data_IF_595558415605
#
_entry.id   IF_595558415605
#
_cell.length_a   1.000
_cell.length_b   1.000
_cell.length_c   1.000
_cell.angle_alpha   90.00
_cell.angle_beta   90.00
_cell.angle_gamma   90.00
#
_symmetry.space_group_name_H-M   'P 1'
#
loop_
_entity.id
_entity.type
_entity.pdbx_description
1 polymer ?
#
# COMPACT_ATOMS: atom_id res chain seq x y z
N UNK A 1 22.14 21.55 -36.68
CA UNK A 1 21.35 20.85 -36.33
C UNK A 1 19.81 21.10 -35.82
N UNK A 2 18.81 21.52 -37.21
CA UNK A 2 17.47 21.89 -36.57
C UNK A 2 16.59 21.24 -37.37
N UNK A 3 16.54 20.47 -38.37
CA UNK A 3 15.93 20.27 -39.37
C UNK A 3 15.65 18.37 -39.62
N UNK A 4 16.33 17.94 -38.89
CA UNK A 4 15.59 16.33 -38.78
C UNK A 4 14.85 15.57 -37.22
N UNK A 5 14.14 16.90 -36.53
CA UNK A 5 13.23 16.62 -36.07
C UNK A 5 12.00 16.70 -36.71
N UNK A 6 11.34 17.04 -37.42
CA UNK A 6 9.83 17.38 -37.69
C UNK A 6 9.49 15.88 -38.42
N UNK A 7 10.94 14.92 -39.24
CA UNK A 7 10.76 13.84 -40.23
C UNK A 7 11.16 12.36 -39.12
N UNK A 8 11.76 12.54 -37.87
CA UNK A 8 10.98 11.82 -37.03
C UNK A 8 10.30 11.51 -36.01
N UNK A 9 9.83 12.76 -35.86
CA UNK A 9 8.36 13.03 -34.96
C UNK A 9 7.34 12.81 -36.27
N UNK A 10 6.90 13.04 -37.07
CA UNK A 10 6.52 12.26 -38.76
C UNK A 10 6.38 10.73 -38.76
N UNK A 11 7.55 9.84 -38.37
CA UNK A 11 7.83 8.45 -38.02
C UNK A 11 7.17 8.29 -36.86
N UNK A 12 7.05 8.68 -35.70
CA UNK A 12 7.04 8.01 -34.67
C UNK A 12 5.45 8.19 -34.37
N UNK A 13 4.48 9.74 -34.86
CA UNK A 13 3.19 9.58 -35.40
C UNK A 13 2.51 8.41 -35.91
N UNK A 14 3.23 8.34 -36.70
CA UNK A 14 3.26 7.24 -37.87
C UNK A 14 2.89 5.51 -37.52
N UNK A 15 4.11 5.49 -36.68
CA UNK A 15 4.09 4.00 -35.80
C UNK A 15 3.42 4.35 -35.25
N UNK A 16 3.07 5.00 -33.98
CA UNK A 16 2.22 5.14 -33.04
C UNK A 16 0.15 5.10 -33.62
N UNK A 17 0.46 5.36 -34.53
CA UNK A 17 -0.85 4.99 -35.31
C UNK A 17 -1.24 3.50 -35.83
N UNK A 18 -0.25 3.44 -36.92
CA UNK A 18 0.02 2.17 -36.84
C UNK A 18 -0.48 1.06 -35.90
N UNK A 19 0.42 0.99 -34.61
CA UNK A 19 0.29 0.39 -33.53
C UNK A 19 -1.29 0.40 -32.95
N UNK A 20 -1.34 1.51 -32.93
CA UNK A 20 -3.39 1.53 -32.11
C UNK A 20 -3.95 0.93 -33.15
N UNK A 21 -3.86 1.45 -34.74
CA UNK A 21 -4.96 0.64 -35.30
C UNK A 21 -4.95 -0.83 -35.30
N UNK A 22 -3.26 -1.68 -34.84
CA UNK A 22 -3.27 -2.76 -34.71
C UNK A 22 -3.80 -3.61 -33.63
N UNK A 23 -3.82 -2.44 -32.45
CA UNK A 23 -4.42 -3.06 -31.12
C UNK A 23 -5.20 -3.04 -31.18
N UNK A 24 -6.51 -2.59 -31.99
CA UNK A 24 -7.99 -2.04 -31.85
C UNK A 24 -8.31 -3.09 -32.78
N UNK A 25 -7.68 -3.34 -33.64
CA UNK A 25 -8.23 -4.22 -35.07
C UNK A 25 -8.11 -5.58 -34.86
N UNK A 26 -6.92 -6.08 -33.71
CA UNK A 26 -6.99 -7.53 -33.02
C UNK A 26 -7.12 -7.64 -31.52
N UNK A 27 -8.56 -7.97 -31.20
CA UNK A 27 -8.88 -8.08 -30.22
C UNK A 27 -8.21 -9.43 -29.48
N UNK A 28 -7.51 -9.95 -29.92
CA UNK A 28 -6.94 -11.28 -29.05
C UNK A 28 -5.56 -11.01 -28.43
N UNK A 29 -5.14 -9.98 -29.18
CA UNK A 29 -3.98 -9.44 -29.27
C UNK A 29 -3.46 -8.47 -27.57
N UNK A 30 -4.77 -7.94 -26.73
CA UNK A 30 -5.11 -7.54 -26.38
C UNK A 30 -4.66 -7.78 -24.83
N UNK A 31 -5.30 -8.76 -24.48
CA UNK A 31 -5.17 -9.88 -23.36
C UNK A 31 -3.35 -10.46 -22.98
N UNK A 32 -3.01 -10.67 -23.92
CA UNK A 32 -1.33 -11.18 -23.22
C UNK A 32 -0.45 -9.78 -23.49
N UNK A 33 -0.84 -8.72 -24.29
CA UNK A 33 -0.31 -7.24 -24.13
C UNK A 33 -0.59 -6.48 -22.43
N UNK A 34 -1.65 -6.88 -22.25
CA UNK A 34 -1.76 -6.05 -20.46
C UNK A 34 -1.66 -7.20 -19.29
N UNK A 35 -1.58 -8.41 -20.00
CA UNK A 35 -0.84 -9.35 -19.26
C UNK A 35 0.55 -8.85 -19.39
N UNK A 36 1.82 -8.86 -20.16
CA UNK A 36 2.88 -8.45 -20.31
C UNK A 36 3.04 -7.17 -19.58
N UNK A 37 2.11 -6.05 -19.26
CA UNK A 37 2.40 -5.19 -19.19
C UNK A 37 2.52 -5.00 -17.41
N UNK A 38 1.17 -6.09 -16.86
CA UNK A 38 0.69 -6.18 -15.48
C UNK A 38 1.85 -7.08 -15.16
N UNK A 39 2.87 -7.33 -15.74
CA UNK A 39 4.00 -8.19 -14.87
C UNK A 39 4.98 -7.27 -14.98
N UNK A 40 5.27 -6.59 -15.56
CA UNK A 40 6.40 -5.10 -16.06
C UNK A 40 5.97 -4.08 -14.64
N UNK A 41 4.91 -3.66 -14.71
CA UNK A 41 4.51 -3.25 -13.43
C UNK A 41 4.58 -3.48 -11.84
N UNK A 42 3.81 -4.92 -11.87
CA UNK A 42 3.83 -5.84 -10.38
C UNK A 42 5.15 -5.00 -9.21
N UNK A 43 6.52 -5.50 -10.10
CA UNK A 43 7.63 -5.67 -9.24
C UNK A 43 7.53 -3.71 -8.84
N UNK A 44 6.96 -2.87 -9.61
CA UNK A 44 7.54 -1.36 -9.18
C UNK A 44 6.30 -1.47 -7.82
N UNK A 45 5.18 -1.41 -8.10
CA UNK A 45 3.97 -1.66 -7.20
C UNK A 45 4.40 -2.52 -6.04
N UNK A 46 4.94 -2.75 -6.08
CA UNK A 46 5.64 -4.21 -4.84
C UNK A 46 6.65 -3.49 -4.13
N UNK A 47 7.30 -2.77 -4.67
CA UNK A 47 8.56 -2.11 -3.93
C UNK A 47 8.56 -0.88 -3.80
N UNK A 48 7.18 0.42 -4.10
CA UNK A 48 6.35 1.01 -3.87
C UNK A 48 5.99 1.05 -2.67
N UNK A 49 4.89 -0.25 -2.48
CA UNK A 49 4.55 -0.36 -1.18
C UNK A 49 5.23 -0.94 -0.23
N UNK A 50 6.44 -1.69 -0.18
CA UNK A 50 7.05 -1.82 0.46
C UNK A 50 7.84 -0.79 1.10
N UNK A 51 8.22 0.25 0.31
CA UNK A 51 8.95 1.18 0.50
C UNK A 51 8.35 2.24 1.51
N UNK A 52 7.03 2.59 0.92
CA UNK A 52 5.99 3.93 1.84
C UNK A 52 5.72 2.91 3.22
N UNK A 53 5.56 1.19 2.95
CA UNK A 53 5.43 0.41 4.43
C UNK A 53 6.79 0.91 5.61
N UNK A 54 7.83 0.59 5.21
CA UNK A 54 8.72 0.77 5.69
C UNK A 54 9.37 2.43 6.25
N UNK A 55 9.08 3.29 5.16
CA UNK A 55 9.48 4.28 5.60
C UNK A 55 8.36 5.05 6.83
N UNK A 56 7.32 4.42 6.49
CA UNK A 56 5.69 4.89 7.90
C UNK A 56 6.52 4.07 8.81
N UNK A 57 6.89 2.87 9.06
CA UNK A 57 7.25 2.25 10.30
C UNK A 57 8.53 3.07 10.59
N UNK A 58 9.39 3.23 9.68
CA UNK A 58 10.58 3.75 10.33
C UNK A 58 10.51 4.97 11.54
N UNK A 59 9.87 5.76 10.03
CA UNK A 59 9.74 7.42 10.34
C UNK A 59 9.00 7.76 11.17
N UNK A 60 7.80 6.99 11.32
CA UNK A 60 6.52 7.40 12.26
C UNK A 60 6.14 6.88 13.27
N UNK A 61 6.01 5.23 12.83
CA UNK A 61 5.50 4.84 14.11
C UNK A 61 6.82 4.34 14.83
N UNK A 62 8.08 3.98 14.34
CA UNK A 62 9.10 3.62 15.66
C UNK A 62 9.37 5.26 16.54
N UNK A 63 9.71 5.78 16.17
CA UNK A 63 9.66 6.84 16.50
C UNK A 63 8.86 7.23 17.99
N UNK A 64 7.25 7.03 17.09
CA UNK A 64 6.76 7.15 18.48
C UNK A 64 6.73 6.43 19.72
N UNK A 65 6.81 5.23 19.01
CA UNK A 65 7.09 3.80 19.89
C UNK A 65 8.23 4.16 20.94
N UNK A 66 9.45 4.66 20.18
CA UNK A 66 10.33 5.23 21.34
C UNK A 66 10.25 5.91 21.96
N UNK A 67 9.52 7.30 21.81
CA UNK A 67 9.13 8.14 23.04
C UNK A 67 8.26 7.72 23.86
N UNK A 68 7.07 6.93 23.51
CA UNK A 68 6.04 6.23 24.53
C UNK A 68 6.93 5.68 25.54
N UNK A 69 7.81 5.06 24.82
CA UNK A 69 9.60 4.13 25.53
C UNK A 69 10.00 4.43 26.75
N UNK A 70 10.42 6.18 25.84
CA UNK A 70 10.95 6.77 27.52
C UNK A 70 10.70 7.43 28.21
N UNK A 71 9.22 7.73 28.08
CA UNK A 71 8.47 8.34 28.71
C UNK A 71 7.57 7.37 29.71
N UNK A 72 7.65 6.14 29.60
CA UNK A 72 7.29 5.32 30.33
C UNK A 72 5.87 4.98 30.32
N UNK A 73 5.38 5.30 29.15
CA UNK A 73 3.89 4.99 28.66
C UNK A 73 3.71 3.19 28.04
N UNK A 74 3.22 2.31 28.76
CA UNK A 74 2.74 1.70 28.00
C UNK A 74 1.36 1.23 27.91
N UNK A 75 0.66 1.68 26.99
CA UNK A 75 -0.54 1.57 26.65
C UNK A 75 -0.97 0.18 26.73
N UNK A 76 -0.45 -0.29 26.49
CA UNK A 76 -0.66 -2.15 26.35
C UNK A 76 -0.63 -2.60 27.79
N UNK A 77 -0.18 -2.51 28.77
CA UNK A 77 0.69 -2.89 29.92
C UNK A 77 1.07 -3.83 29.69
N UNK A 78 2.26 -4.40 28.64
CA UNK A 78 2.60 -5.52 28.35
C UNK A 78 4.20 -5.36 29.40
N UNK A 79 3.89 -4.46 30.24
CA UNK A 79 5.24 -4.70 31.26
C UNK A 79 4.53 -5.92 32.54
N UNK A 80 5.75 -6.96 32.79
CA UNK A 80 5.21 -7.87 33.57
C UNK A 80 5.18 -7.53 35.37
N UNK A 81 4.26 -7.05 35.71
CA UNK A 81 4.33 -6.79 37.20
C UNK A 81 4.04 -8.12 38.17
N UNK A 82 5.43 -8.61 38.68
CA UNK A 82 5.79 -9.91 39.77
C UNK A 82 4.75 -9.43 40.89
N UNK A 83 4.04 -8.57 41.38
CA UNK A 83 3.43 -8.53 42.39
C UNK A 83 2.13 -8.30 41.95
N UNK A 84 1.55 -8.81 40.73
CA UNK A 84 -0.06 -9.05 40.45
C UNK A 84 -0.70 -9.85 40.37
N UNK A 85 -1.76 -10.27 41.18
CA UNK A 85 -2.27 -11.13 41.52
C UNK A 85 -3.39 -12.04 40.82
N UNK A 86 -2.91 -11.15 39.30
CA UNK A 86 -3.75 -11.12 38.35
C UNK A 86 -3.70 -10.48 37.07
N UNK A 87 -3.75 -10.70 36.23
CA UNK A 87 -3.74 -9.69 34.84
C UNK A 87 -5.22 -9.41 34.08
N UNK A 88 -5.80 -9.77 34.92
CA UNK A 88 -7.43 -10.16 34.55
C UNK A 88 -7.68 -8.31 34.70
N UNK A 89 -8.30 -8.19 33.38
CA UNK A 89 -8.76 -6.67 33.69
C UNK A 89 -10.20 -7.23 33.61
N UNK A 90 -10.91 -6.59 34.83
CA UNK A 90 -12.77 -6.39 35.30
C UNK A 90 -13.12 -5.68 34.16
N UNK A 91 -14.02 -5.90 33.71
CA UNK A 91 -14.92 -6.14 32.51
C UNK A 91 -15.63 -4.93 33.79
N UNK A 92 -15.95 -3.81 32.94
CA UNK A 92 -17.19 -3.11 33.65
C UNK A 92 -18.37 -3.98 32.98
N UNK A 93 -19.27 -3.93 33.88
CA UNK A 93 -20.86 -4.95 33.83
C UNK A 93 -21.55 -3.86 32.59
N UNK A 94 -21.40 -4.07 31.67
CA UNK A 94 -22.98 -3.17 30.48
C UNK A 94 -24.39 -3.48 30.90
N UNK A 95 -24.31 -2.58 32.00
CA UNK A 95 -26.19 -2.48 31.91
C UNK A 95 -27.44 -3.05 30.96
N UNK A 96 -26.97 -2.84 29.86
CA UNK A 96 -27.60 -2.99 28.72
C UNK A 96 -27.46 -4.17 27.69
N UNK A 97 -28.29 -5.02 27.74
CA UNK A 97 -28.26 -6.25 27.18
C UNK A 97 -28.62 -6.09 25.57
N UNK A 98 -29.08 -4.98 25.03
CA UNK A 98 -28.95 -4.43 23.75
C UNK A 98 -27.44 -4.03 23.71
N UNK A 99 -26.99 -3.79 23.61
CA UNK A 99 -25.48 -3.43 23.56
C UNK A 99 -24.75 -4.64 22.64
N UNK A 100 -25.04 -5.76 23.31
CA UNK A 100 -24.54 -6.57 22.24
C UNK A 100 -25.19 -7.01 21.19
N UNK A 101 -26.48 -6.64 20.85
CA UNK A 101 -26.81 -7.10 19.60
C UNK A 101 -26.80 -5.43 18.64
N UNK A 102 -25.85 -4.75 18.84
CA UNK A 102 -25.47 -3.17 18.39
C UNK A 102 -24.15 -3.49 17.94
N UNK A 103 -23.47 -4.44 17.09
CA UNK A 103 -22.43 -4.66 16.50
C UNK A 103 -21.99 -3.78 15.60
N UNK A 104 -22.42 -2.99 15.00
CA UNK A 104 -22.35 -2.02 13.84
C UNK A 104 -22.93 -0.54 14.27
#
# INVERSE_FOLDING_TARGET
>A
YRFELPTAASWLWAVSAVLIAIYYLIPPLRLPMYRGWLYAVMPIGWVISHLLLTGIYLLIITPIGLVMRLVGYDPMQRRFDRSAKTYWITRQPTEDLKQYFKQY
#
